data_IF_098611403339
#
_entry.id   IF_098611403339
#
_cell.length_a   1.000
_cell.length_b   1.000
_cell.length_c   1.000
_cell.angle_alpha   90.00
_cell.angle_beta   90.00
_cell.angle_gamma   90.00
#
_symmetry.space_group_name_H-M   'P 1'
#
loop_
_entity.id
_entity.type
_entity.pdbx_description
1 polymer ?
#
# COMPACT_ATOMS: atom_id res chain seq x y z
N UNK A 1 -50.60 24.79 -24.24
CA UNK A 1 -50.53 23.80 -23.99
C UNK A 1 -50.06 22.14 -24.12
N UNK A 2 -49.37 22.21 -25.47
CA UNK A 2 -48.40 20.90 -25.93
C UNK A 2 -47.32 20.70 -25.64
N UNK A 3 -46.38 21.78 -25.27
CA UNK A 3 -45.70 21.67 -25.34
C UNK A 3 -43.98 20.91 -24.14
N UNK A 4 -45.36 21.37 -22.68
CA UNK A 4 -44.38 20.60 -21.46
C UNK A 4 -44.39 19.33 -21.33
N UNK A 5 -45.24 18.83 -22.01
CA UNK A 5 -45.51 17.51 -21.79
C UNK A 5 -44.19 16.27 -22.10
N UNK A 6 -43.86 16.99 -23.46
CA UNK A 6 -42.40 16.25 -24.59
C UNK A 6 -41.21 17.10 -23.61
N UNK A 7 -40.97 17.60 -22.61
CA UNK A 7 -39.74 17.40 -21.51
C UNK A 7 -39.90 16.81 -20.76
N UNK A 8 -40.98 16.38 -20.47
CA UNK A 8 -41.34 15.38 -19.08
C UNK A 8 -40.74 14.05 -19.74
N UNK A 9 -41.01 13.64 -20.74
CA UNK A 9 -40.24 12.30 -21.47
C UNK A 9 -39.02 12.24 -21.64
N UNK A 10 -38.59 13.60 -22.42
CA UNK A 10 -37.16 13.04 -22.40
C UNK A 10 -35.92 13.33 -21.70
N UNK A 11 -36.57 13.63 -20.25
CA UNK A 11 -35.98 13.97 -18.50
C UNK A 11 -36.34 12.37 -18.48
N UNK A 12 -37.21 11.34 -18.51
CA UNK A 12 -37.44 10.17 -18.70
C UNK A 12 -36.46 9.17 -19.23
N UNK A 13 -36.14 9.31 -20.43
CA UNK A 13 -35.18 8.75 -21.16
C UNK A 13 -33.40 8.58 -20.93
N UNK A 14 -33.24 9.99 -20.28
CA UNK A 14 -31.84 9.90 -19.77
C UNK A 14 -31.78 9.50 -18.57
N UNK A 15 -32.58 9.27 -17.66
CA UNK A 15 -32.83 8.62 -16.99
C UNK A 15 -32.20 7.23 -16.68
N UNK A 16 -32.54 6.55 -17.47
CA UNK A 16 -32.22 4.50 -17.44
C UNK A 16 -31.27 4.47 -18.16
N UNK A 17 -30.60 5.27 -18.84
CA UNK A 17 -28.72 5.40 -19.31
C UNK A 17 -28.39 5.16 -18.52
N UNK A 18 -28.27 5.19 -16.82
CA UNK A 18 -27.05 4.95 -16.20
C UNK A 18 -27.05 3.85 -14.83
N UNK A 19 -27.79 2.90 -15.33
CA UNK A 19 -28.03 1.63 -14.39
C UNK A 19 -28.29 0.04 -15.52
N UNK A 20 -26.72 -0.09 -15.78
CA UNK A 20 -26.15 -0.94 -15.62
C UNK A 20 -24.45 -1.29 -16.22
N UNK A 21 -23.80 -1.35 -15.62
CA UNK A 21 -22.30 -1.53 -15.08
C UNK A 21 -22.31 -2.20 -13.59
N UNK A 22 -23.03 -2.72 -12.94
CA UNK A 22 -22.96 -4.15 -12.00
C UNK A 22 -22.51 -5.14 -12.77
N UNK A 23 -21.21 -4.84 -13.06
CA UNK A 23 -20.12 -6.11 -12.93
C UNK A 23 -20.11 -5.89 -11.68
N UNK A 24 -20.80 -6.47 -10.54
CA UNK A 24 -20.11 -6.56 -9.03
C UNK A 24 -18.68 -7.38 -9.76
N UNK A 25 -17.73 -6.66 -8.93
CA UNK A 25 -16.00 -7.11 -9.17
C UNK A 25 -16.35 -8.49 -8.76
N UNK A 26 -16.19 -9.63 -9.55
CA UNK A 26 -15.91 -11.51 -8.84
C UNK A 26 -14.90 -11.03 -8.30
N UNK A 27 -15.49 -11.47 -6.96
CA UNK A 27 -14.59 -11.43 -5.65
C UNK A 27 -13.63 -12.51 -6.10
N UNK A 28 -12.81 -12.58 -7.20
CA UNK A 28 -11.25 -13.35 -7.11
C UNK A 28 -9.79 -13.19 -6.00
N UNK A 29 -10.63 -13.66 -4.46
CA UNK A 29 -10.24 -14.12 -3.46
C UNK A 29 -8.81 -12.97 -2.95
N UNK A 30 -8.83 -11.92 -3.30
CA UNK A 30 -7.36 -11.16 -2.67
C UNK A 30 -7.77 -9.77 -2.56
N UNK A 31 -7.77 -9.30 -1.28
CA UNK A 31 -7.43 -8.17 -1.44
C UNK A 31 -6.09 -7.05 -1.64
N UNK A 32 -5.65 -6.40 -2.94
CA UNK A 32 -4.88 -5.37 -3.19
C UNK A 32 -4.36 -4.57 -3.59
N UNK A 33 -3.46 -3.71 -2.36
CA UNK A 33 -3.06 -2.59 -2.10
C UNK A 33 -2.12 -2.50 -3.74
N UNK A 34 -2.21 -1.15 -5.01
CA UNK A 34 -1.97 -1.03 -5.61
C UNK A 34 -1.22 0.49 -5.77
N UNK A 35 0.61 0.36 -5.58
CA UNK A 35 1.16 1.19 -5.92
C UNK A 35 1.84 1.60 -7.36
N UNK A 36 2.22 2.61 -7.65
CA UNK A 36 2.79 2.93 -9.29
C UNK A 36 3.95 1.80 -9.74
N UNK A 37 4.81 1.51 -8.53
CA UNK A 37 5.80 0.49 -9.10
C UNK A 37 5.98 -1.21 -8.38
N UNK A 38 5.00 -1.55 -7.41
CA UNK A 38 4.43 -2.39 -6.62
C UNK A 38 2.63 -2.65 -6.01
N UNK A 39 2.76 -3.63 -5.44
CA UNK A 39 1.60 -3.86 -5.13
C UNK A 39 1.94 -4.92 -3.51
N UNK A 40 1.05 -4.65 -3.10
CA UNK A 40 0.97 -5.25 -1.83
C UNK A 40 -0.52 -6.55 -1.40
N UNK A 41 -0.16 -8.16 -1.77
CA UNK A 41 -1.52 -8.55 -1.05
C UNK A 41 -1.88 -8.25 0.32
N UNK A 42 -2.92 -8.05 1.22
CA UNK A 42 -3.62 -7.43 2.06
C UNK A 42 -4.95 -8.84 2.43
N UNK A 43 -4.69 -9.45 3.92
CA UNK A 43 -5.90 -10.29 4.62
C UNK A 43 -7.08 -9.32 4.22
N UNK A 44 -8.14 -10.81 4.13
CA UNK A 44 -9.60 -10.08 4.23
C UNK A 44 -9.79 -9.25 5.36
N UNK A 45 -10.34 -8.02 5.42
CA UNK A 45 -10.56 -6.80 6.44
C UNK A 45 -9.90 -5.74 6.63
N UNK A 46 -8.54 -6.14 5.62
CA UNK A 46 -7.48 -5.04 5.92
C UNK A 46 -7.53 -4.19 4.83
N UNK A 47 -7.06 -2.96 5.10
CA UNK A 47 -7.24 -1.81 4.11
C UNK A 47 -5.76 -1.07 4.18
N UNK A 48 -5.41 -0.15 3.24
CA UNK A 48 -4.92 1.33 3.61
C UNK A 48 -5.03 2.74 3.17
N UNK A 49 -4.90 3.18 4.42
CA UNK A 49 -5.18 4.83 4.17
C UNK A 49 -3.99 5.50 3.88
N UNK A 50 -4.42 6.15 2.70
CA UNK A 50 -3.14 7.57 2.01
C UNK A 50 -3.33 8.43 3.24
N UNK A 51 -2.46 8.95 4.02
CA UNK A 51 -3.04 9.89 5.06
C UNK A 51 -1.27 11.16 3.89
N UNK A 52 -2.07 12.26 4.02
CA UNK A 52 -1.16 13.61 3.34
C UNK A 52 -0.07 13.19 4.68
N UNK A 53 1.59 13.90 3.93
CA UNK A 53 1.81 13.54 5.69
C UNK A 53 2.22 14.88 6.50
N UNK A 54 1.57 14.53 7.60
CA UNK A 54 1.85 16.04 8.44
C UNK A 54 3.15 16.23 8.84
N UNK A 55 4.15 15.90 8.54
CA UNK A 55 5.47 15.91 8.37
C UNK A 55 5.85 16.67 7.85
N UNK A 56 6.88 17.69 7.48
CA UNK A 56 7.72 18.48 6.58
C UNK A 56 8.45 17.64 6.27
N UNK A 57 8.43 16.27 6.46
CA UNK A 57 9.71 15.45 5.21
C UNK A 57 9.70 15.22 4.13
N UNK A 58 8.74 15.92 3.51
CA UNK A 58 8.48 15.25 2.17
C UNK A 58 7.90 13.44 1.67
N UNK A 59 8.11 12.58 2.76
CA UNK A 59 7.56 11.55 2.43
C UNK A 59 5.89 10.95 3.12
N UNK A 60 5.32 11.04 2.06
CA UNK A 60 4.11 10.11 2.04
C UNK A 60 4.06 8.42 3.11
N UNK A 61 4.00 8.52 4.40
CA UNK A 61 3.36 7.87 5.16
C UNK A 61 2.12 7.31 4.46
N UNK A 62 1.72 5.81 4.94
CA UNK A 62 0.74 5.29 4.35
C UNK A 62 0.69 4.02 6.05
N UNK A 63 -0.93 3.81 5.91
CA UNK A 63 -0.95 3.34 7.50
C UNK A 63 -1.71 1.89 6.68
N UNK A 64 -1.51 0.59 7.00
CA UNK A 64 -2.66 -0.72 6.70
C UNK A 64 -3.69 -0.54 8.28
N UNK A 65 -4.62 -0.41 8.07
CA UNK A 65 -5.62 -1.12 9.16
C UNK A 65 -6.12 -2.29 9.08
N UNK A 66 -6.81 -3.02 9.90
CA UNK A 66 -7.72 -3.85 10.39
C UNK A 66 -9.08 -3.59 10.19
N UNK A 67 -9.59 -4.66 10.28
CA UNK A 67 -11.33 -4.74 9.85
C UNK A 67 -12.21 -3.77 10.89
N UNK A 68 -11.18 -3.21 12.02
CA UNK A 68 -12.11 -2.58 13.26
C UNK A 68 -11.27 -1.12 13.04
N UNK A 69 -11.07 -1.10 11.56
CA UNK A 69 -10.08 0.49 11.67
C UNK A 69 -8.95 0.97 12.45
N UNK A 70 -8.11 -0.04 13.37
CA UNK A 70 -7.02 -0.30 13.82
C UNK A 70 -6.10 0.22 12.67
N UNK A 71 -4.95 1.04 13.43
CA UNK A 71 -3.63 0.76 12.47
C UNK A 71 -2.74 0.04 13.07
N UNK A 72 -2.67 -0.68 12.40
CA UNK A 72 -1.92 -2.30 12.72
C UNK A 72 -0.33 -1.86 12.42
N UNK A 73 -0.12 -1.09 11.07
CA UNK A 73 0.85 -1.09 10.39
C UNK A 73 1.05 0.61 9.70
N UNK A 74 2.80 1.05 9.75
CA UNK A 74 2.52 2.09 8.71
C UNK A 74 3.88 1.77 8.11
N UNK A 75 3.92 2.24 6.59
CA UNK A 75 5.33 2.28 5.55
C UNK A 75 5.10 3.03 4.66
N UNK A 76 5.97 3.38 3.72
CA UNK A 76 6.76 4.39 3.14
C UNK A 76 7.56 3.87 2.14
N UNK A 77 7.23 4.28 0.53
CA UNK A 77 8.39 3.61 -0.12
C UNK A 77 8.76 5.16 -1.05
N UNK A 78 10.11 4.77 -1.79
CA UNK A 78 10.86 5.31 -2.56
C UNK A 78 12.15 4.70 -2.78
N UNK A 79 12.81 5.58 -3.79
CA UNK A 79 14.50 5.37 -3.88
C UNK A 79 15.09 5.26 -2.79
N UNK A 80 14.76 6.11 -1.90
CA UNK A 80 15.20 5.71 -0.88
C UNK A 80 14.38 6.02 0.91
N UNK A 81 14.96 5.47 1.76
CA UNK A 81 14.00 5.51 2.83
C UNK A 81 14.70 5.68 4.55
N UNK A 82 14.23 6.25 5.51
CA UNK A 82 15.41 6.23 6.50
C UNK A 82 16.05 5.55 6.76
N UNK A 83 15.32 4.12 6.72
CA UNK A 83 16.76 3.09 6.80
C UNK A 83 17.13 2.18 5.44
N UNK A 84 16.91 2.62 4.14
CA UNK A 84 17.14 2.09 3.09
C UNK A 84 17.88 3.04 2.58
N UNK A 85 18.88 3.16 1.79
CA UNK A 85 19.63 3.80 0.97
C UNK A 85 20.05 3.21 -0.28
N UNK A 86 20.11 3.59 -1.16
CA UNK A 86 20.86 2.85 -2.45
C UNK A 86 22.04 2.35 -2.64
N UNK A 87 22.71 1.28 -2.42
CA UNK A 87 24.19 0.66 -2.51
C UNK A 87 24.62 0.87 -3.19
N UNK A 88 25.86 0.77 -3.76
CA UNK A 88 26.57 0.64 -5.02
C UNK A 88 26.51 -1.37 -5.91
N UNK A 89 25.71 -1.71 -4.99
CA UNK A 89 25.58 -3.20 -5.38
C UNK A 89 23.85 -3.46 -5.85
N UNK A 90 24.19 -3.84 -7.20
CA UNK A 90 23.48 -4.00 -8.35
C UNK A 90 22.01 -4.87 -7.39
N UNK A 91 21.04 -5.35 -7.19
CA UNK A 91 20.39 -6.31 -6.58
C UNK A 91 19.55 -7.03 -7.68
N UNK A 92 20.38 -8.04 -8.06
CA UNK A 92 20.45 -8.83 -8.83
C UNK A 92 18.96 -9.99 -9.06
N UNK A 93 18.26 -10.08 -7.87
CA UNK A 93 17.24 -10.72 -8.05
C UNK A 93 15.93 -10.15 -8.51
N UNK A 94 15.69 -11.13 -8.82
CA UNK A 94 14.11 -10.91 -9.46
C UNK A 94 12.78 -10.91 -8.03
N UNK A 95 12.58 -9.47 -7.97
CA UNK A 95 11.61 -9.22 -7.13
C UNK A 95 12.11 -8.35 -5.62
N UNK A 96 11.36 -8.46 -4.50
CA UNK A 96 11.57 -7.89 -3.29
C UNK A 96 12.09 -8.39 -2.66
N UNK A 97 13.67 -8.52 -1.99
CA UNK A 97 14.47 -8.88 -0.74
C UNK A 97 14.94 -8.14 0.20
N UNK A 98 14.46 -8.89 1.64
CA UNK A 98 14.83 -8.05 2.64
C UNK A 98 16.35 -6.97 3.06
N UNK A 99 16.35 -6.05 3.04
CA UNK A 99 17.28 -5.13 3.09
C UNK A 99 17.83 -5.02 4.46
N UNK A 100 16.66 -4.75 5.50
CA UNK A 100 17.35 -4.53 6.94
C UNK A 100 16.07 -4.93 7.65
N UNK A 101 16.60 -5.29 8.61
CA UNK A 101 15.42 -5.52 9.85
C UNK A 101 16.17 -4.91 10.95
N UNK A 102 15.38 -3.92 11.94
CA UNK A 102 16.29 -3.69 12.86
C UNK A 102 14.58 -3.61 13.82
N UNK A 103 15.11 -3.60 15.20
CA UNK A 103 14.38 -4.13 16.32
C UNK A 103 14.66 -2.96 17.47
N UNK A 104 13.87 -1.89 17.94
CA UNK A 104 14.21 -0.85 18.63
C UNK A 104 13.10 -0.96 19.29
N UNK A 105 13.34 -0.76 21.22
CA UNK A 105 13.03 -0.40 22.35
C UNK A 105 12.23 1.12 22.83
N UNK A 106 11.27 1.38 22.95
CA UNK A 106 10.70 2.43 23.20
C UNK A 106 9.71 1.75 24.23
N UNK A 107 9.08 3.43 24.80
CA UNK A 107 7.97 3.63 25.99
C UNK A 107 7.19 3.53 24.87
N UNK A 108 6.08 2.81 24.89
CA UNK A 108 4.69 3.34 24.36
C UNK A 108 3.61 3.48 25.48
N UNK A 109 2.49 4.14 25.89
CA UNK A 109 1.79 4.00 27.03
C UNK A 109 2.31 3.20 28.02
N UNK A 110 3.09 4.18 28.41
CA UNK A 110 4.03 3.71 29.94
C UNK A 110 4.52 2.36 30.08
N UNK A 111 4.63 1.57 29.16
CA UNK A 111 5.51 0.27 29.02
C UNK A 111 6.29 0.03 28.16
N UNK A 112 7.27 -0.76 28.18
CA UNK A 112 8.02 -1.01 27.15
C UNK A 112 8.08 -2.15 26.22
N UNK A 113 7.88 -1.20 25.12
CA UNK A 113 7.54 -2.05 23.61
C UNK A 113 8.38 -2.27 22.44
N UNK A 114 8.27 -3.15 21.52
CA UNK A 114 9.41 -3.02 20.20
C UNK A 114 8.82 -2.23 19.20
N UNK A 115 9.94 -1.61 18.32
CA UNK A 115 9.31 -1.11 17.30
C UNK A 115 10.04 -1.74 16.55
N UNK A 116 9.30 -2.68 15.22
CA UNK A 116 10.59 -3.43 14.11
C UNK A 116 10.14 -2.72 12.91
N UNK A 117 10.98 -2.71 12.51
CA UNK A 117 11.41 -2.03 10.89
C UNK A 117 11.85 -3.09 10.12
N UNK A 118 10.87 -2.82 8.99
CA UNK A 118 11.10 -3.95 8.01
C UNK A 118 11.75 -3.47 6.50
N UNK A 119 12.94 -3.29 6.14
CA UNK A 119 13.19 -2.70 5.09
C UNK A 119 12.93 -3.62 3.99
N UNK A 120 12.55 -3.66 2.54
CA UNK A 120 12.56 -4.29 1.58
C UNK A 120 13.00 -3.77 0.16
N UNK A 121 13.77 -3.60 -0.91
CA UNK A 121 14.34 -3.37 -1.38
C UNK A 121 13.91 -3.89 -2.73
N UNK A 122 14.03 -3.83 -4.17
CA UNK A 122 14.19 -4.75 -5.61
C UNK A 122 14.48 -3.70 -6.21
N UNK A 123 14.89 -3.77 -7.30
CA UNK A 123 15.76 -2.90 -8.45
C UNK A 123 13.77 -3.24 -9.34
N UNK A 124 13.28 -1.52 -10.00
CA UNK A 124 12.49 -1.65 -10.98
C UNK A 124 12.92 -1.61 -12.23
N UNK A 125 13.02 -2.65 -12.83
CA UNK A 125 13.48 -2.46 -14.50
C UNK A 125 12.64 -1.50 -15.28
N UNK A 126 13.28 -0.56 -15.45
CA UNK A 126 13.40 0.45 -16.60
C UNK A 126 14.18 0.10 -17.75
N UNK A 127 13.67 -0.63 -18.60
CA UNK A 127 14.30 -0.38 -20.34
C UNK A 127 15.77 -1.51 -19.73
N UNK A 128 15.86 -2.34 -20.55
CA UNK A 128 17.57 -3.15 -20.49
C UNK A 128 18.60 -2.33 -20.66
N UNK A 129 18.03 -0.83 -21.06
CA UNK A 129 19.24 -0.02 -21.15
C UNK A 129 19.60 1.04 -20.38
N UNK A 130 18.41 1.26 -19.23
CA UNK A 130 18.68 2.00 -17.91
C UNK A 130 19.31 1.51 -17.30
N UNK A 131 20.16 2.52 -15.88
CA UNK A 131 20.21 2.00 -14.79
C UNK A 131 19.20 1.41 -13.85
N UNK A 132 19.36 0.30 -13.33
CA UNK A 132 18.04 0.05 -12.17
C UNK A 132 18.22 1.27 -11.20
N UNK A 133 16.52 1.57 -11.43
CA UNK A 133 16.27 2.34 -9.80
C UNK A 133 15.73 1.21 -9.13
N UNK A 134 16.35 1.87 -7.96
CA UNK A 134 16.05 0.96 -6.33
C UNK A 134 14.65 1.36 -6.35
N UNK A 135 13.76 0.05 -5.92
CA UNK A 135 12.58 0.67 -4.83
C UNK A 135 12.60 0.16 -3.48
N UNK A 136 12.91 0.92 -2.48
CA UNK A 136 12.86 0.51 -0.84
C UNK A 136 11.34 0.78 -0.88
N UNK A 137 10.50 -0.07 0.57
CA UNK A 137 9.52 -0.35 1.07
C UNK A 137 10.05 -0.52 2.58
N UNK A 138 9.83 0.55 3.62
CA UNK A 138 10.10 0.20 4.96
C UNK A 138 8.73 0.59 5.54
N UNK A 139 8.15 -1.14 6.34
CA UNK A 139 7.62 -1.56 7.26
C UNK A 139 7.45 -1.26 8.79
N UNK A 140 6.64 -0.39 9.63
CA UNK A 140 6.93 -0.24 10.80
C UNK A 140 6.02 -0.47 11.73
N UNK A 141 6.00 -1.51 12.76
CA UNK A 141 4.76 -2.56 13.18
C UNK A 141 5.42 -2.37 14.80
N UNK A 142 4.58 -2.45 15.84
CA UNK A 142 4.93 -2.90 16.93
C UNK A 142 4.70 -4.55 17.33
N UNK A 143 5.42 -5.61 17.37
CA UNK A 143 4.75 -7.07 17.47
C UNK A 143 4.29 -7.12 18.67
N UNK A 144 4.39 -6.74 19.65
CA UNK A 144 3.68 -6.96 21.19
C UNK A 144 1.98 -6.54 21.22
N UNK A 145 2.04 -5.57 20.44
CA UNK A 145 0.52 -5.09 20.07
C UNK A 145 -0.46 -5.60 19.39
N UNK A 146 0.79 -5.82 18.25
CA UNK A 146 -0.07 -6.83 16.69
C UNK A 146 0.09 -8.00 16.64
N UNK A 147 -0.96 -8.57 15.10
CA UNK A 147 -0.83 -9.84 14.92
C UNK A 147 1.15 -9.89 14.01
N UNK A 148 2.06 -9.95 14.67
CA UNK A 148 3.47 -9.82 14.02
C UNK A 148 3.25 -11.12 12.49
N UNK A 149 2.48 -11.95 12.37
CA UNK A 149 2.64 -13.44 11.49
C UNK A 149 1.81 -12.51 10.30
N UNK A 150 0.69 -11.66 10.93
CA UNK A 150 -0.21 -10.88 10.03
C UNK A 150 0.39 -10.22 9.22
N UNK A 151 1.29 -8.92 9.80
CA UNK A 151 2.73 -7.96 9.44
C UNK A 151 4.07 -8.67 8.53
N UNK A 152 4.23 -10.20 8.65
CA UNK A 152 5.43 -10.68 8.33
C UNK A 152 4.33 -11.32 6.67
N UNK A 153 3.20 -11.61 6.58
CA UNK A 153 2.46 -12.16 5.75
C UNK A 153 2.29 -10.80 4.98
N UNK A 154 1.47 -9.80 4.85
CA UNK A 154 1.82 -8.49 4.16
C UNK A 154 3.44 -8.33 3.73
N UNK A 155 3.94 -8.08 4.48
CA UNK A 155 5.81 -8.00 4.03
C UNK A 155 6.16 -8.46 3.13
N UNK A 156 5.85 -10.21 2.97
CA UNK A 156 6.20 -10.88 2.44
C UNK A 156 5.20 -11.21 0.80
N UNK A 157 4.43 -10.27 0.81
CA UNK A 157 3.57 -10.38 -0.14
C UNK A 157 3.82 -9.40 -1.03
N UNK A 158 4.91 -8.62 -0.97
CA UNK A 158 5.54 -7.37 -1.82
C UNK A 158 5.87 -7.99 -3.03
N UNK A 159 5.15 -7.37 -4.03
CA UNK A 159 5.89 -7.95 -5.96
C UNK A 159 6.08 -6.66 -6.12
N UNK A 160 6.69 -6.55 -7.23
CA UNK A 160 7.58 -5.68 -8.25
C UNK A 160 6.15 -5.18 -8.94
N UNK A 161 5.76 -4.16 -9.22
CA UNK A 161 4.84 -3.90 -10.89
C UNK A 161 5.73 -3.11 -11.86
N UNK A 162 5.61 -4.06 -13.29
CA UNK A 162 6.01 -3.86 -14.38
C UNK A 162 5.32 -3.06 -15.18
#
# INVERSE_FOLDING_TARGET
MKNILLLLFAFAVLLISCSNSNEDPVADGKNVYRASYYQLELPEGYSVDDEPSESNSGWNVRYIKDSFDNRIMSFYDGESTNHGKPTNKKCKEKGFMTFARLDSMSIFHGAISVHRTVVIHANRSTSIFSKPIPLFVEFNYRPDLVDSAVCEKIIRSAKVRH
#
